data_IF_612189399416
#
_entry.id   IF_612189399416
#
_cell.length_a   1.000
_cell.length_b   1.000
_cell.length_c   1.000
_cell.angle_alpha   90.00
_cell.angle_beta   90.00
_cell.angle_gamma   90.00
#
_symmetry.space_group_name_H-M   'P 1'
#
loop_
_entity.id
_entity.type
_entity.pdbx_description
1 polymer ?
#
# COMPACT_ATOMS: atom_id res chain seq x y z
N UNK A 1 -23.15 29.74 58.64
CA UNK A 1 -23.89 28.84 57.42
C UNK A 1 -23.42 29.46 55.76
N UNK A 2 -23.70 31.00 55.70
CA UNK A 2 -24.10 31.55 54.60
C UNK A 2 -22.50 31.59 53.35
N UNK A 3 -21.74 31.81 54.53
CA UNK A 3 -20.21 31.60 53.86
C UNK A 3 -19.40 30.13 52.77
N UNK A 4 -19.91 29.64 54.23
CA UNK A 4 -19.41 28.33 53.09
C UNK A 4 -20.03 27.61 51.62
N UNK A 5 -21.33 27.91 51.67
CA UNK A 5 -22.32 27.88 50.38
C UNK A 5 -21.46 28.58 49.15
N UNK A 6 -20.79 29.94 49.24
CA UNK A 6 -20.13 30.39 48.40
C UNK A 6 -18.52 29.67 48.05
N UNK A 7 -17.62 29.67 48.70
CA UNK A 7 -16.69 28.90 48.90
C UNK A 7 -17.26 27.16 47.71
N UNK A 8 -18.13 26.50 48.19
CA UNK A 8 -18.40 25.70 47.44
C UNK A 8 -18.68 25.24 46.02
N UNK A 9 -19.63 27.02 45.92
CA UNK A 9 -20.12 27.62 44.26
C UNK A 9 -19.13 28.04 43.90
N UNK A 10 -17.78 28.60 44.00
CA UNK A 10 -17.08 29.23 43.41
C UNK A 10 -15.54 27.83 43.00
N UNK A 11 -15.69 26.51 43.95
CA UNK A 11 -14.99 25.48 43.45
C UNK A 11 -15.27 24.55 42.49
N UNK A 12 -16.74 24.87 42.44
CA UNK A 12 -17.56 23.83 41.52
C UNK A 12 -17.61 24.36 40.35
N UNK A 13 -17.48 25.91 40.39
CA UNK A 13 -17.24 26.81 38.95
C UNK A 13 -15.45 26.59 37.75
N UNK A 14 -14.84 26.41 39.16
CA UNK A 14 -13.45 25.73 38.61
C UNK A 14 -13.01 24.81 38.42
N UNK A 15 -13.75 24.01 39.08
CA UNK A 15 -13.66 21.75 38.21
C UNK A 15 -14.49 22.60 37.28
N UNK A 16 -15.23 22.93 36.77
CA UNK A 16 -16.01 22.80 35.61
C UNK A 16 -15.86 23.51 34.44
N UNK A 17 -14.52 24.71 34.64
CA UNK A 17 -13.78 25.01 33.64
C UNK A 17 -12.99 23.94 32.95
N UNK A 18 -12.35 22.92 34.27
CA UNK A 18 -11.44 22.28 33.42
C UNK A 18 -12.08 20.43 32.38
N UNK A 19 -13.38 20.94 32.56
CA UNK A 19 -14.00 19.49 31.53
C UNK A 19 -13.83 20.21 30.21
N UNK A 20 -14.06 20.91 29.94
CA UNK A 20 -13.59 21.30 28.31
C UNK A 20 -12.10 21.15 27.64
N UNK A 21 -11.56 20.58 28.21
CA UNK A 21 -10.23 20.66 27.85
C UNK A 21 -9.54 20.03 26.55
N UNK A 22 -10.25 19.11 25.92
CA UNK A 22 -9.52 18.26 25.19
C UNK A 22 -10.22 18.62 23.52
N UNK A 23 -11.29 18.90 23.22
CA UNK A 23 -11.70 19.09 22.18
C UNK A 23 -11.82 20.69 21.74
N UNK A 24 -11.40 21.78 23.25
CA UNK A 24 -11.18 23.49 22.91
C UNK A 24 -9.50 23.10 22.43
N UNK A 25 -8.93 22.81 23.15
CA UNK A 25 -7.34 22.39 22.80
C UNK A 25 -7.21 21.59 21.57
N UNK A 26 -8.18 21.58 20.49
CA UNK A 26 -7.81 20.66 19.25
C UNK A 26 -7.93 21.67 18.29
N UNK A 27 -9.27 22.64 18.78
CA UNK A 27 -9.63 23.94 17.85
C UNK A 27 -9.01 24.60 18.11
N UNK A 28 -8.19 25.17 19.24
CA UNK A 28 -7.02 26.20 19.41
C UNK A 28 -5.67 26.38 19.42
N UNK A 29 -5.35 24.21 18.34
CA UNK A 29 -4.28 24.58 18.35
C UNK A 29 -3.88 23.61 16.51
N UNK A 30 -4.87 24.48 16.07
CA UNK A 30 -5.13 24.54 14.57
C UNK A 30 -4.06 25.02 14.42
N UNK A 31 -2.38 25.18 14.04
CA UNK A 31 -1.30 26.14 13.51
C UNK A 31 -2.19 26.68 12.47
N UNK A 32 -2.31 28.19 12.53
CA UNK A 32 -2.59 29.18 11.75
C UNK A 32 -1.84 29.25 10.14
N UNK A 33 -1.19 27.98 10.18
CA UNK A 33 -0.33 27.90 8.80
C UNK A 33 -0.58 27.33 8.31
N UNK A 34 -0.57 27.58 6.76
CA UNK A 34 -0.60 26.53 5.57
C UNK A 34 0.31 25.84 4.92
N UNK A 35 0.12 24.20 5.53
CA UNK A 35 1.30 23.21 4.93
C UNK A 35 1.08 22.31 4.36
N UNK A 36 1.76 21.86 3.57
CA UNK A 36 2.43 22.49 2.49
C UNK A 36 1.47 23.30 1.65
N UNK A 37 2.16 24.06 0.74
CA UNK A 37 1.53 24.87 0.38
C UNK A 37 1.93 24.92 -1.05
N UNK A 38 1.66 24.32 -2.78
CA UNK A 38 1.79 23.94 -3.54
C UNK A 38 1.54 24.99 -4.33
N UNK A 39 2.42 25.96 -5.16
CA UNK A 39 2.23 26.95 -5.95
C UNK A 39 3.01 27.83 -6.60
N UNK A 40 2.86 27.98 -7.81
CA UNK A 40 3.95 29.00 -8.56
C UNK A 40 5.20 27.68 -8.80
N UNK A 41 4.89 26.77 -9.54
CA UNK A 41 6.40 25.82 -9.59
C UNK A 41 7.07 25.40 -7.84
N UNK A 42 6.49 25.85 -6.88
CA UNK A 42 7.37 25.24 -5.57
C UNK A 42 6.14 24.69 -4.56
N UNK A 43 6.65 24.07 -3.61
CA UNK A 43 6.17 23.60 -2.38
C UNK A 43 6.98 24.54 -1.23
N UNK A 44 6.15 24.97 -0.73
CA UNK A 44 6.54 25.83 0.48
C UNK A 44 6.08 24.56 1.94
N UNK A 45 6.66 24.43 2.58
CA UNK A 45 6.47 23.91 4.14
C UNK A 45 6.34 25.32 5.69
N UNK A 46 5.86 24.77 6.19
CA UNK A 46 5.72 26.50 7.52
C UNK A 46 4.95 25.26 8.61
N UNK A 47 6.08 25.43 9.85
CA UNK A 47 5.63 24.79 10.82
C UNK A 47 5.88 25.88 12.26
N UNK A 48 4.93 25.76 13.00
CA UNK A 48 5.01 26.69 14.21
C UNK A 48 5.81 26.06 15.99
N UNK A 49 6.77 26.43 15.71
CA UNK A 49 7.78 25.54 17.10
C UNK A 49 8.51 26.90 17.50
N UNK A 50 8.10 28.09 18.21
CA UNK A 50 8.83 29.26 18.70
C UNK A 50 10.12 29.03 19.39
N UNK A 51 10.10 27.54 19.73
CA UNK A 51 11.13 27.66 20.97
C UNK A 51 12.26 26.01 20.32
N UNK A 52 11.94 25.96 19.47
CA UNK A 52 12.97 24.96 18.36
C UNK A 52 14.18 25.44 18.12
N UNK A 53 15.21 25.08 18.17
CA UNK A 53 16.50 25.73 17.52
C UNK A 53 16.90 25.19 16.36
N UNK A 54 16.21 23.95 15.39
CA UNK A 54 16.06 23.29 14.20
C UNK A 54 15.34 22.98 13.76
N UNK A 55 14.34 23.38 12.66
CA UNK A 55 13.68 22.70 12.55
C UNK A 55 14.07 22.42 10.94
N UNK A 56 13.35 21.43 10.05
CA UNK A 56 13.68 21.04 9.02
C UNK A 56 12.72 19.91 8.56
N UNK A 57 12.86 19.53 6.88
CA UNK A 57 11.42 18.66 6.46
C UNK A 57 12.73 17.48 5.90
N UNK A 58 12.42 16.49 6.02
CA UNK A 58 12.58 15.06 5.86
C UNK A 58 11.64 14.41 4.55
N UNK A 59 12.41 14.88 3.37
CA UNK A 59 11.38 13.87 1.88
C UNK A 59 11.50 13.30 1.45
N UNK A 60 10.93 12.54 0.76
CA UNK A 60 11.21 11.33 0.01
C UNK A 60 11.98 11.55 -1.54
N UNK A 61 11.49 12.57 -1.83
CA UNK A 61 12.53 12.83 -3.46
C UNK A 61 13.91 13.62 -3.13
N UNK A 62 13.69 13.79 -1.73
CA UNK A 62 15.28 13.93 -1.27
C UNK A 62 16.54 12.70 -1.80
N UNK A 63 16.11 11.75 -2.10
CA UNK A 63 16.42 10.12 -1.88
C UNK A 63 16.67 10.19 0.04
N UNK A 64 17.20 8.66 -0.34
CA UNK A 64 17.46 7.98 1.37
C UNK A 64 18.83 8.39 1.67
N UNK A 65 19.47 9.02 2.70
CA UNK A 65 20.48 9.64 3.90
C UNK A 65 20.33 11.03 2.83
N UNK A 66 19.77 11.79 2.49
CA UNK A 66 19.85 13.19 1.88
C UNK A 66 19.11 14.16 2.78
N UNK A 67 20.01 14.94 2.90
CA UNK A 67 19.84 16.45 2.58
C UNK A 67 18.17 16.91 3.36
N UNK A 68 18.37 16.71 4.47
CA UNK A 68 16.91 17.33 4.65
C UNK A 68 16.83 18.99 4.31
N UNK A 69 15.73 19.86 3.93
CA UNK A 69 15.56 20.72 3.71
C UNK A 69 15.35 21.96 4.97
N UNK A 70 16.47 22.66 5.30
CA UNK A 70 16.50 23.65 6.69
C UNK A 70 15.66 24.61 6.58
N UNK A 71 14.70 24.89 7.25
CA UNK A 71 13.52 25.80 7.84
C UNK A 71 14.30 26.85 8.23
N UNK A 72 13.87 28.55 7.75
CA UNK A 72 14.19 29.50 8.66
C UNK A 72 12.93 29.72 9.69
N UNK A 73 12.76 30.80 11.01
CA UNK A 73 12.54 30.83 11.38
C UNK A 73 11.95 32.43 11.36
N UNK A 74 11.01 32.80 11.61
CA UNK A 74 10.48 34.56 11.86
C UNK A 74 10.28 35.06 13.28
N UNK A 75 10.19 36.09 12.89
CA UNK A 75 9.66 37.02 14.21
C UNK A 75 8.64 36.30 15.21
N UNK A 76 7.83 35.50 14.75
CA UNK A 76 6.06 35.10 15.37
C UNK A 76 6.38 33.43 15.81
N UNK A 77 7.74 33.23 15.42
CA UNK A 77 8.17 31.60 15.89
C UNK A 77 7.58 30.48 14.58
N UNK A 78 7.73 30.99 13.75
CA UNK A 78 7.29 30.02 12.50
C UNK A 78 8.48 29.73 11.25
N UNK A 79 8.47 28.36 11.35
CA UNK A 79 9.25 28.14 10.58
C UNK A 79 8.90 27.71 8.65
N UNK A 80 9.90 28.01 7.97
CA UNK A 80 9.67 27.91 6.90
C UNK A 80 10.33 27.99 5.74
N UNK A 81 10.22 27.12 4.53
CA UNK A 81 11.56 27.06 3.44
C UNK A 81 10.44 26.37 2.56
N UNK A 82 10.81 27.34 1.32
CA UNK A 82 10.56 27.08 -0.28
C UNK A 82 11.53 26.33 -0.89
N UNK A 83 11.14 25.17 -1.86
CA UNK A 83 11.88 24.41 -2.74
C UNK A 83 10.96 24.30 -3.87
N UNK A 84 11.89 23.84 -5.06
CA UNK A 84 11.15 23.67 -6.11
C UNK A 84 10.53 22.72 -6.17
N UNK A 85 9.23 22.79 -7.30
CA UNK A 85 8.28 21.58 -6.96
C UNK A 85 9.08 20.14 -7.82
N UNK A 86 8.62 19.68 -6.97
CA UNK A 86 9.51 17.92 -7.36
C UNK A 86 8.20 17.65 -9.02
N UNK A 87 9.14 16.77 -9.50
CA UNK A 87 8.12 15.64 -10.71
C UNK A 87 6.98 15.44 -10.46
N UNK A 88 5.79 15.54 -11.13
CA UNK A 88 4.30 14.71 -10.66
C UNK A 88 4.51 13.25 -10.09
N UNK A 89 4.14 13.11 -8.96
CA UNK A 89 4.33 11.88 -8.21
C UNK A 89 3.40 12.30 -7.10
N UNK A 90 3.36 10.48 -6.26
CA UNK A 90 2.94 11.29 -4.91
C UNK A 90 4.10 10.86 -3.76
N UNK A 91 4.47 12.07 -3.15
CA UNK A 91 5.69 11.46 -2.02
C UNK A 91 5.07 11.82 -0.30
N UNK A 92 6.03 11.39 0.06
CA UNK A 92 5.68 11.53 1.61
C UNK A 92 7.09 12.19 2.25
N UNK A 93 6.44 13.11 3.40
CA UNK A 93 7.71 13.61 4.10
C UNK A 93 6.99 13.63 5.63
N UNK A 94 8.18 14.20 6.26
CA UNK A 94 8.12 14.58 7.62
C UNK A 94 8.80 15.77 8.30
N UNK A 95 8.53 16.45 9.05
CA UNK A 95 8.83 17.51 10.00
C UNK A 95 10.38 16.88 10.98
N UNK A 96 11.17 17.68 10.83
CA UNK A 96 12.18 17.02 11.94
C UNK A 96 12.28 18.55 13.44
N UNK A 97 12.24 18.51 14.31
CA UNK A 97 12.61 19.12 15.17
C UNK A 97 13.41 18.46 16.47
N UNK A 98 14.37 19.29 16.14
CA UNK A 98 15.43 19.43 17.22
C UNK A 98 16.16 18.14 17.06
N UNK A 99 15.99 16.89 15.86
CA UNK A 99 16.28 15.85 15.86
C UNK A 99 15.24 14.90 15.77
N UNK A 100 13.86 15.20 16.21
CA UNK A 100 12.72 14.47 16.98
C UNK A 100 11.76 14.55 15.13
N UNK A 101 11.71 13.31 14.43
CA UNK A 101 11.07 13.03 13.68
C UNK A 101 9.51 13.11 13.60
N UNK A 102 8.39 14.25 13.46
CA UNK A 102 7.01 14.46 13.77
C UNK A 102 6.44 14.34 12.34
N UNK A 103 4.51 13.92 12.50
CA UNK A 103 4.38 14.92 11.58
C UNK A 103 3.89 16.11 11.67
N UNK A 104 3.57 16.56 10.61
CA UNK A 104 3.30 18.09 10.07
C UNK A 104 1.39 18.21 10.37
N UNK A 105 1.26 19.07 11.74
CA UNK A 105 -0.26 18.73 12.17
C UNK A 105 -0.64 19.80 10.75
N UNK A 106 -0.33 20.51 9.98
CA UNK A 106 -1.46 21.19 9.14
C UNK A 106 -1.99 20.77 8.00
N UNK A 107 -0.82 19.12 7.79
CA UNK A 107 -1.27 18.22 6.19
C UNK A 107 -2.06 16.60 6.86
N UNK A 108 -3.25 17.15 7.12
CA UNK A 108 -4.46 15.47 7.10
C UNK A 108 -4.09 14.21 6.92
N UNK A 109 -3.56 14.47 5.40
CA UNK A 109 -3.32 13.65 4.99
C UNK A 109 -1.51 12.96 5.64
N UNK A 110 -2.30 11.71 6.03
CA UNK A 110 -1.28 10.72 6.28
C UNK A 110 -1.00 9.17 5.53
N UNK A 111 0.23 8.76 5.29
CA UNK A 111 0.30 7.58 4.99
C UNK A 111 1.32 6.68 6.54
N UNK A 112 0.92 5.25 6.76
CA UNK A 112 1.29 4.68 6.95
C UNK A 112 2.13 3.55 6.04
N UNK A 113 3.71 3.23 6.87
CA UNK A 113 4.49 2.08 5.95
C UNK A 113 5.35 1.60 7.16
N UNK A 114 4.39 0.14 7.61
CA UNK A 114 4.55 -0.78 8.88
C UNK A 114 4.23 0.12 10.10
N UNK A 115 5.37 0.48 10.88
CA UNK A 115 4.69 1.34 11.83
C UNK A 115 5.47 2.53 12.29
N UNK A 116 5.65 3.15 10.62
CA UNK A 116 6.42 4.52 10.31
C UNK A 116 4.60 5.26 10.29
N UNK A 117 4.51 6.68 10.66
CA UNK A 117 3.61 7.55 9.81
C UNK A 117 4.38 8.44 8.89
N UNK A 118 4.16 8.79 8.17
CA UNK A 118 4.56 10.32 7.34
C UNK A 118 3.00 10.71 6.43
N UNK A 119 3.75 12.42 6.05
CA UNK A 119 2.52 12.94 5.38
C UNK A 119 2.53 12.87 3.73
N UNK A 120 1.68 12.81 3.26
CA UNK A 120 1.54 12.78 1.87
C UNK A 120 1.34 14.04 1.47
N UNK A 121 2.13 14.30 0.36
CA UNK A 121 2.22 15.18 -0.81
C UNK A 121 1.81 15.12 -2.12
N UNK A 122 0.89 14.87 -2.93
CA UNK A 122 0.77 14.80 -4.32
C UNK A 122 1.06 16.06 -5.17
N UNK A 123 1.63 16.00 -5.82
CA UNK A 123 2.31 16.71 -6.88
C UNK A 123 1.56 16.56 -8.05
N UNK A 124 0.18 16.87 -8.64
CA UNK A 124 -0.62 16.43 -9.68
C UNK A 124 0.24 16.77 -11.18
N UNK A 125 0.13 15.76 -11.86
CA UNK A 125 0.53 15.45 -13.58
C UNK A 125 0.89 14.05 -14.00
N UNK A 126 0.99 13.90 -15.20
CA UNK A 126 1.19 12.63 -15.20
C UNK A 126 0.62 10.98 -14.81
N UNK A 127 1.39 10.18 -14.56
CA UNK A 127 0.66 9.31 -13.49
C UNK A 127 0.18 9.16 -12.40
N UNK A 128 0.46 10.43 -11.78
CA UNK A 128 -0.09 11.33 -10.66
C UNK A 128 -1.17 11.65 -10.21
N UNK A 129 -1.52 11.59 -11.67
CA UNK A 129 -3.49 11.96 -11.47
C UNK A 129 -4.35 10.89 -11.96
N UNK A 130 -3.78 9.83 -11.25
CA UNK A 130 -3.98 8.54 -11.18
C UNK A 130 -4.42 8.36 -9.62
N UNK A 131 -3.71 8.90 -8.85
CA UNK A 131 -3.69 8.63 -7.48
C UNK A 131 -4.67 10.22 -7.12
N UNK A 132 -5.12 10.93 -7.58
CA UNK A 132 -5.98 11.96 -6.78
C UNK A 132 -7.09 11.05 -6.91
N UNK A 133 -8.15 11.55 -5.70
CA UNK A 133 -9.61 11.07 -5.53
C UNK A 133 -10.19 11.46 -6.78
N UNK A 134 -11.29 10.28 -6.77
CA UNK A 134 -12.00 10.14 -8.12
C UNK A 134 -13.35 10.88 -8.03
N UNK A 135 -14.28 11.25 -8.93
CA UNK A 135 -15.56 12.21 -8.38
C UNK A 135 -16.32 10.90 -8.48
N UNK A 136 -16.39 9.91 -8.98
CA UNK A 136 -16.53 8.88 -8.43
C UNK A 136 -16.05 7.24 -7.67
N UNK A 137 -15.96 7.25 -6.68
CA UNK A 137 -15.15 6.80 -5.87
C UNK A 137 -15.96 5.04 -5.40
N UNK A 138 -15.07 4.52 -5.40
CA UNK A 138 -15.30 2.88 -4.88
C UNK A 138 -15.54 2.96 -3.58
N UNK A 139 -15.22 2.22 -2.58
CA UNK A 139 -15.53 2.02 -1.07
C UNK A 139 -14.00 0.70 -0.88
N UNK A 140 -14.23 0.94 0.33
CA UNK A 140 -13.45 -0.36 1.09
C UNK A 140 -14.23 -0.58 2.48
N UNK A 141 -14.04 -1.88 2.34
CA UNK A 141 -14.83 -2.29 3.39
C UNK A 141 -13.29 -3.25 4.59
N UNK A 142 -13.24 -2.98 5.62
CA UNK A 142 -12.36 -4.04 7.03
C UNK A 142 -13.56 -5.17 6.91
N UNK A 143 -13.02 -6.13 6.51
CA UNK A 143 -13.38 -7.71 6.76
C UNK A 143 -12.73 -8.41 7.28
N UNK A 144 -12.95 -8.74 8.62
CA UNK A 144 -13.03 -9.96 9.29
C UNK A 144 -13.23 -11.56 9.19
N UNK A 145 -12.41 -12.07 8.94
CA UNK A 145 -12.38 -13.64 8.66
C UNK A 145 -11.80 -14.58 9.49
N UNK A 146 -12.60 -15.58 9.78
CA UNK A 146 -11.49 -16.78 9.83
C UNK A 146 -10.89 -17.69 9.02
N UNK A 147 -9.48 -17.59 9.35
CA UNK A 147 -8.65 -18.29 8.25
C UNK A 147 -8.45 -19.84 9.21
N UNK A 148 -9.12 -21.15 8.34
CA UNK A 148 -9.32 -22.55 9.15
C UNK A 148 -7.31 -22.46 9.14
N UNK A 149 -6.87 -22.45 8.07
CA UNK A 149 -5.79 -22.56 7.73
C UNK A 149 -4.10 -22.28 8.35
N UNK A 150 -4.51 -20.78 9.28
CA UNK A 150 -3.75 -19.90 10.07
C UNK A 150 -4.69 -20.23 11.56
N UNK A 151 -5.47 -20.93 11.38
CA UNK A 151 -6.50 -21.24 13.40
C UNK A 151 -6.60 -19.65 13.84
N UNK A 152 -6.65 -18.93 12.96
CA UNK A 152 -7.13 -17.34 13.82
C UNK A 152 -8.13 -16.57 12.92
N UNK A 153 -8.95 -15.82 13.70
CA UNK A 153 -9.60 -14.55 13.03
C UNK A 153 -8.81 -13.28 12.65
N UNK A 154 -8.40 -13.12 11.26
CA UNK A 154 -8.02 -12.49 10.44
C UNK A 154 -8.42 -11.17 9.66
N UNK A 155 -7.42 -9.66 9.46
CA UNK A 155 -8.56 -8.72 8.42
C UNK A 155 -7.74 -9.17 7.18
N UNK A 156 -8.90 -8.22 6.51
CA UNK A 156 -8.78 -7.75 4.76
C UNK A 156 -8.96 -6.34 4.73
N UNK A 157 -8.69 -6.10 3.60
CA UNK A 157 -9.63 -5.35 3.09
C UNK A 157 -10.09 -5.04 1.77
N UNK A 158 -11.38 -5.00 1.19
CA UNK A 158 -11.70 -5.02 -0.02
C UNK A 158 -12.09 -4.04 -1.02
N UNK A 159 -11.70 -3.55 -1.63
CA UNK A 159 -11.99 -2.93 -2.82
C UNK A 159 -13.35 -3.15 -3.88
N UNK A 160 -14.41 -2.55 -3.61
CA UNK A 160 -15.37 -2.44 -4.66
C UNK A 160 -15.98 -0.98 -4.95
N UNK A 161 -16.23 -1.13 -6.61
CA UNK A 161 -15.73 -0.43 -7.60
C UNK A 161 -16.77 0.49 -7.27
N UNK A 162 -16.96 1.71 -8.38
CA UNK A 162 -18.07 3.05 -8.14
C UNK A 162 -19.48 2.20 -8.69
N UNK A 163 -20.66 2.22 -8.43
CA UNK A 163 -22.06 1.74 -8.56
C UNK A 163 -22.10 0.16 -8.16
N UNK A 164 -21.12 -0.08 -7.06
CA UNK A 164 -21.27 -1.82 -6.82
C UNK A 164 -22.15 -1.55 -5.91
N UNK A 165 -23.29 -2.83 -5.80
CA UNK A 165 -24.49 -2.94 -4.89
C UNK A 165 -24.52 -5.09 -4.70
N UNK A 166 -24.04 -5.00 -3.51
CA UNK A 166 -24.36 -6.24 -2.84
C UNK A 166 -25.38 -6.76 -3.19
N UNK A 167 -26.62 -6.40 -3.51
CA UNK A 167 -28.28 -6.86 -3.81
C UNK A 167 -28.29 -7.33 -4.64
N UNK A 168 -27.15 -6.59 -5.91
CA UNK A 168 -28.16 -7.12 -7.12
C UNK A 168 -26.55 -8.40 -7.77
N UNK A 169 -27.29 -8.87 -7.46
CA UNK A 169 -26.79 -11.01 -8.19
C UNK A 169 -26.63 -10.91 -9.54
N UNK A 170 -27.10 -10.11 -10.62
CA UNK A 170 -27.20 -10.30 -11.65
C UNK A 170 -25.30 -9.62 -12.28
N UNK A 171 -25.07 -8.82 -11.41
CA UNK A 171 -23.83 -8.28 -12.14
C UNK A 171 -22.77 -9.03 -11.08
N UNK A 172 -21.87 -9.46 -11.95
CA UNK A 172 -20.35 -10.30 -11.15
C UNK A 172 -19.24 -9.58 -11.27
N UNK A 173 -18.59 -9.52 -10.45
CA UNK A 173 -17.30 -8.73 -10.39
C UNK A 173 -15.94 -10.00 -11.06
N UNK A 174 -15.03 -9.77 -11.36
CA UNK A 174 -14.00 -10.35 -11.40
C UNK A 174 -12.85 -10.04 -10.19
N UNK A 175 -12.15 -10.34 -9.51
CA UNK A 175 -11.50 -10.47 -8.50
C UNK A 175 -9.98 -10.30 -8.71
N UNK A 176 -9.26 -8.68 -8.05
CA UNK A 176 -7.98 -9.18 -7.66
C UNK A 176 -7.31 -9.14 -6.54
N UNK A 177 -7.08 -10.28 -5.94
CA UNK A 177 -5.88 -10.79 -4.76
C UNK A 177 -4.28 -9.98 -5.27
N UNK A 178 -4.04 -9.05 -4.55
CA UNK A 178 -3.41 -7.92 -4.73
C UNK A 178 -2.85 -8.15 -2.73
N UNK A 179 -0.99 -8.27 -2.99
CA UNK A 179 -0.38 -8.64 -1.74
C UNK A 179 1.07 -8.16 -1.68
N UNK A 180 0.77 -7.33 -0.54
CA UNK A 180 1.95 -6.35 -0.06
C UNK A 180 3.26 -7.06 0.18
N UNK A 181 4.34 -5.84 0.81
CA UNK A 181 5.68 -6.50 0.68
C UNK A 181 6.07 -6.74 2.28
N UNK A 182 7.54 -7.12 2.45
CA UNK A 182 7.83 -7.29 3.98
C UNK A 182 7.40 -6.17 4.22
N UNK A 183 7.25 -6.46 5.78
CA UNK A 183 7.12 -5.59 6.91
C UNK A 183 5.60 -4.44 6.81
N UNK A 184 4.72 -4.80 5.96
CA UNK A 184 3.30 -4.38 5.43
C UNK A 184 2.16 -4.91 6.08
N UNK A 185 1.26 -4.36 5.84
CA UNK A 185 -0.05 -5.79 6.36
C UNK A 185 -1.40 -4.80 5.23
N UNK A 186 -2.67 -5.49 5.62
CA UNK A 186 -3.37 -5.16 4.83
C UNK A 186 -3.97 -3.43 4.27
N UNK A 187 -3.20 -2.66 5.06
CA UNK A 187 -3.75 -1.41 4.94
C UNK A 187 -2.52 -0.53 3.49
N UNK A 188 -1.58 -1.20 3.26
CA UNK A 188 -0.18 -0.99 2.80
C UNK A 188 -0.84 -0.45 0.78
N UNK A 189 -1.63 -1.34 0.39
CA UNK A 189 -2.05 -1.20 -0.99
C UNK A 189 -2.84 -0.15 -0.99
N UNK A 190 -4.14 0.76 -0.15
CA UNK A 190 -5.07 0.43 0.05
C UNK A 190 -3.96 2.73 0.20
N UNK A 191 -3.43 2.71 1.19
CA UNK A 191 -2.40 4.14 1.25
C UNK A 191 -1.67 4.08 0.43
N UNK A 192 -0.36 3.67 0.78
CA UNK A 192 0.51 3.86 -0.02
C UNK A 192 1.04 3.40 -1.87
N UNK A 193 -0.19 2.78 -1.31
CA UNK A 193 -0.48 2.33 -3.33
C UNK A 193 -1.17 2.81 -3.83
N UNK A 194 -2.51 3.47 -3.08
CA UNK A 194 -3.42 4.63 -3.99
C UNK A 194 -4.34 3.50 -4.82
N UNK A 195 -4.10 2.41 -4.18
CA UNK A 195 -5.33 1.12 -5.40
C UNK A 195 -6.68 1.20 -5.78
N UNK A 196 -7.71 2.41 -4.82
CA UNK A 196 -8.97 2.77 -4.93
C UNK A 196 -8.94 3.77 -5.79
N UNK A 197 -7.92 4.43 -5.69
CA UNK A 197 -7.79 5.85 -6.91
C UNK A 197 -7.82 5.62 -7.79
N UNK A 198 -6.28 4.70 -8.13
CA UNK A 198 -5.98 4.32 -9.61
C UNK A 198 -7.27 3.19 -10.10
N UNK A 199 -7.83 2.49 -9.45
CA UNK A 199 -8.99 1.86 -10.12
C UNK A 199 -10.40 2.53 -10.54
N UNK A 200 -10.28 3.47 -9.31
CA UNK A 200 -11.48 4.43 -9.62
C UNK A 200 -11.40 5.36 -11.20
N UNK A 201 -10.29 5.76 -10.94
CA UNK A 201 -9.44 6.81 -12.30
C UNK A 201 -9.33 5.83 -13.64
N UNK A 202 -9.17 4.53 -13.37
CA UNK A 202 -9.10 4.24 -14.90
C UNK A 202 -10.27 3.64 -15.22
N UNK A 203 -11.18 3.16 -14.12
CA UNK A 203 -12.57 2.31 -14.44
C UNK A 203 -13.24 3.38 -14.74
N UNK A 204 -13.32 4.88 -14.52
CA UNK A 204 -13.72 5.85 -15.18
C UNK A 204 -13.62 6.56 -16.21
N UNK A 205 -12.30 6.19 -16.85
CA UNK A 205 -11.68 6.39 -18.31
C UNK A 205 -12.21 4.90 -18.92
N UNK A 206 -12.55 3.97 -18.62
CA UNK A 206 -12.61 3.05 -19.42
C UNK A 206 -11.61 1.88 -19.81
N UNK A 207 -10.37 1.94 -19.07
CA UNK A 207 -9.01 1.61 -19.37
C UNK A 207 -8.63 0.36 -18.21
N UNK A 208 -9.76 0.28 -17.71
CA UNK A 208 -10.01 -0.89 -16.78
C UNK A 208 -11.01 -1.63 -16.16
N UNK A 209 -11.54 -2.79 -16.39
CA UNK A 209 -13.05 -3.63 -15.89
C UNK A 209 -13.34 -2.97 -14.74
N UNK A 210 -14.59 -2.96 -14.60
CA UNK A 210 -14.83 -2.70 -12.86
C UNK A 210 -14.47 -4.14 -12.10
N UNK A 211 -13.19 -4.37 -11.29
CA UNK A 211 -13.26 -5.51 -10.67
C UNK A 211 -13.00 -5.27 -8.73
N UNK A 212 -13.20 -6.09 -8.05
CA UNK A 212 -13.52 -6.55 -6.40
C UNK A 212 -11.67 -6.23 -6.50
N UNK A 213 -10.80 -5.56 -5.70
CA UNK A 213 -9.58 -6.11 -5.09
C UNK A 213 -9.74 -6.26 -3.61
N UNK A 214 -9.34 -7.72 -3.34
CA UNK A 214 -8.74 -8.52 -1.88
C UNK A 214 -7.62 -8.06 -1.27
N UNK A 215 -7.57 -7.05 -0.71
CA UNK A 215 -5.45 -6.64 0.16
C UNK A 215 -5.78 -7.47 1.22
N UNK A 216 -5.41 -8.89 1.83
CA UNK A 216 -5.22 -9.59 3.05
C UNK A 216 -3.82 -9.05 3.43
N UNK A 217 -3.52 -9.19 4.85
CA UNK A 217 -2.67 -9.23 5.44
C UNK A 217 -1.30 -10.19 4.74
N UNK A 218 -0.34 -10.44 4.11
CA UNK A 218 -0.20 -11.29 3.72
C UNK A 218 1.12 -12.55 4.89
N UNK A 219 1.33 -11.43 5.73
CA UNK A 219 1.67 -12.28 6.82
C UNK A 219 0.84 -13.19 8.00
N UNK A 220 1.69 -14.47 7.34
CA UNK A 220 0.31 -15.67 8.39
C UNK A 220 0.11 -15.87 9.34
N UNK A 221 1.08 -15.14 10.15
CA UNK A 221 0.94 -15.16 11.67
C UNK A 221 0.80 -13.24 12.31
N UNK A 222 0.13 -12.60 11.33
CA UNK A 222 -0.82 -11.65 12.05
C UNK A 222 -2.18 -11.83 12.02
N UNK A 223 -3.12 -11.18 12.84
CA UNK A 223 -4.46 -10.90 13.28
C UNK A 223 -4.76 -9.79 12.01
N UNK A 224 -4.03 -8.59 12.27
CA UNK A 224 -4.14 -7.63 11.80
C UNK A 224 -3.05 -6.27 11.29
N UNK A 225 -3.12 -5.06 10.80
CA UNK A 225 -1.59 -4.33 11.11
C UNK A 225 -1.37 -4.21 12.77
N UNK A 226 0.16 -4.49 12.07
CA UNK A 226 0.73 -4.26 13.69
C UNK A 226 1.10 -3.41 14.31
N UNK A 227 0.23 -2.01 13.77
CA UNK A 227 -0.14 -0.95 15.00
C UNK A 227 -0.99 -0.83 15.53
N UNK A 228 -1.85 -1.93 15.26
CA UNK A 228 -3.41 -2.10 16.35
C UNK A 228 -3.14 -2.58 17.99
N UNK A 229 -1.81 -2.59 18.27
CA UNK A 229 -1.73 -3.47 19.78
C UNK A 229 -2.33 -4.75 19.37
N UNK A 230 -2.57 -5.62 18.81
CA UNK A 230 -3.56 -6.94 18.45
C UNK A 230 -2.46 -8.04 18.75
N UNK A 231 -2.26 -8.67 19.65
CA UNK A 231 -1.12 -9.63 19.79
C UNK A 231 -1.08 -10.62 18.21
N UNK A 232 0.53 -11.26 17.84
CA UNK A 232 0.56 -11.97 16.89
C UNK A 232 0.79 -13.46 17.71
N UNK A 233 0.05 -14.37 17.15
CA UNK A 233 0.12 -15.58 17.03
C UNK A 233 1.75 -15.63 17.01
N UNK A 234 2.50 -16.36 17.91
CA UNK A 234 4.09 -16.54 17.93
C UNK A 234 4.10 -17.66 16.64
N UNK A 235 5.32 -17.65 16.23
CA UNK A 235 6.21 -17.84 14.69
C UNK A 235 5.86 -19.33 14.68
N UNK A 236 5.24 -20.28 14.54
CA UNK A 236 5.53 -21.77 14.49
C UNK A 236 5.95 -22.33 13.38
N UNK A 237 6.81 -23.26 13.33
CA UNK A 237 7.64 -23.65 12.69
C UNK A 237 6.94 -24.18 10.85
N UNK A 238 5.37 -24.18 11.30
CA UNK A 238 4.50 -24.54 10.48
C UNK A 238 4.85 -23.39 8.98
N UNK A 239 5.26 -22.73 9.06
CA UNK A 239 5.03 -21.35 8.21
C UNK A 239 6.06 -20.69 7.71
N UNK A 240 7.20 -21.39 8.29
CA UNK A 240 8.97 -20.96 7.50
C UNK A 240 8.95 -19.61 7.44
N UNK A 241 9.93 -19.25 6.15
CA UNK A 241 9.55 -17.96 5.53
C UNK A 241 8.48 -17.86 4.57
N UNK A 242 7.63 -16.57 4.79
CA UNK A 242 6.43 -16.15 3.90
C UNK A 242 6.44 -15.97 2.84
N UNK A 243 7.28 -16.66 2.20
CA UNK A 243 7.15 -16.44 0.83
C UNK A 243 6.96 -17.58 0.19
N UNK A 244 6.62 -18.81 0.53
CA UNK A 244 6.32 -19.91 -0.19
C UNK A 244 4.91 -20.64 0.21
N UNK A 245 4.47 -20.09 1.19
CA UNK A 245 3.12 -20.84 2.27
C UNK A 245 1.97 -19.84 2.69
N UNK A 246 1.70 -18.84 1.66
CA UNK A 246 0.19 -18.00 2.12
C UNK A 246 -0.78 -19.01 1.27
N UNK A 247 -0.60 -19.96 1.54
CA UNK A 247 -1.82 -20.94 1.34
C UNK A 247 -3.10 -20.77 1.14
N UNK A 248 -3.80 -19.92 2.91
CA UNK A 248 -4.59 -19.52 3.37
C UNK A 248 -5.24 -18.55 2.29
N UNK A 249 -4.48 -18.01 0.72
CA UNK A 249 -5.49 -17.15 0.24
C UNK A 249 -6.29 -17.71 -0.76
N UNK A 250 -5.77 -19.19 -1.07
CA UNK A 250 -6.27 -20.24 -1.54
C UNK A 250 -7.64 -20.80 -1.07
N UNK A 251 -7.29 -21.21 0.09
CA UNK A 251 -7.98 -21.98 1.26
C UNK A 251 -8.84 -21.60 1.95
N UNK A 252 -9.27 -20.01 2.52
CA UNK A 252 -10.09 -19.40 3.10
C UNK A 252 -10.31 -18.25 2.61
N UNK A 253 -9.44 -17.54 2.13
CA UNK A 253 -9.94 -16.42 1.30
C UNK A 253 -10.81 -16.29 0.14
N UNK A 254 -10.36 -16.85 -1.00
CA UNK A 254 -10.86 -17.08 -1.97
C UNK A 254 -12.46 -17.73 -2.13
N UNK A 255 -12.52 -18.95 -0.89
CA UNK A 255 -13.88 -19.23 -0.71
C UNK A 255 -14.91 -18.30 -0.22
N UNK A 256 -14.40 -17.24 1.10
CA UNK A 256 -14.45 -16.74 1.49
C UNK A 256 -15.51 -15.75 0.78
N UNK A 257 -14.55 -15.00 -0.18
CA UNK A 257 -14.96 -13.90 -1.26
C UNK A 257 -16.11 -14.16 -2.14
N UNK A 258 -16.09 -15.45 -2.54
CA UNK A 258 -17.35 -16.13 -3.39
C UNK A 258 -18.36 -16.68 -2.52
N UNK A 259 -18.47 -16.83 -1.26
CA UNK A 259 -19.16 -17.06 -0.77
C UNK A 259 -20.25 -15.70 -0.22
N UNK A 260 -19.38 -14.32 0.18
CA UNK A 260 -19.60 -13.52 0.40
C UNK A 260 -20.24 -12.44 -0.53
N UNK A 261 -19.70 -12.41 -1.70
CA UNK A 261 -20.09 -10.93 -2.83
C UNK A 261 -20.44 -11.71 -4.01
N UNK A 262 -21.32 -10.83 -5.05
CA UNK A 262 -21.13 -11.17 -6.82
C UNK A 262 -19.96 -11.58 -6.91
N UNK A 263 -19.22 -12.35 -7.43
CA UNK A 263 -18.03 -12.51 -8.50
C UNK A 263 -18.24 -13.60 -9.05
N UNK A 264 -17.14 -13.53 -9.90
CA UNK A 264 -16.97 -14.36 -10.85
C UNK A 264 -15.94 -15.73 -10.46
N UNK A 265 -16.87 -16.66 -10.20
CA UNK A 265 -15.90 -17.82 -9.62
C UNK A 265 -15.60 -18.75 -10.29
N UNK A 266 -14.83 -18.26 -11.56
CA UNK A 266 -14.45 -19.41 -12.27
C UNK A 266 -12.52 -18.97 -12.59
N UNK A 267 -12.18 -19.21 -12.81
CA UNK A 267 -9.83 -18.77 -13.24
C UNK A 267 -9.96 -17.37 -13.88
N UNK A 268 -11.26 -17.45 -14.89
CA UNK A 268 -11.23 -16.28 -15.99
C UNK A 268 -11.47 -14.62 -14.94
N UNK A 269 -12.24 -15.00 -14.16
CA UNK A 269 -12.18 -14.39 -12.80
C UNK A 269 -11.49 -13.84 -11.85
N UNK A 270 -10.32 -14.45 -11.55
CA UNK A 270 -9.04 -14.57 -10.71
C UNK A 270 -7.91 -14.04 -11.27
N UNK A 271 -7.63 -13.13 -10.36
CA UNK A 271 -6.24 -12.22 -11.03
C UNK A 271 -5.42 -12.52 -9.40
N UNK A 272 -4.14 -13.08 -9.46
CA UNK A 272 -3.50 -11.97 -8.33
C UNK A 272 -2.12 -11.72 -8.43
N UNK A 273 -1.91 -10.72 -7.82
CA UNK A 273 -0.67 -10.18 -8.28
C UNK A 273 0.22 -9.44 -6.55
N UNK A 274 1.41 -9.02 -6.83
CA UNK A 274 1.90 -8.32 -4.91
C UNK A 274 2.88 -7.92 -5.52
N UNK A 275 3.49 -6.63 -4.75
CA UNK A 275 4.85 -6.53 -5.00
C UNK A 275 5.96 -7.23 -3.52
N UNK A 276 7.09 -7.21 -4.07
CA UNK A 276 8.74 -7.63 -3.11
C UNK A 276 8.33 -9.36 -2.25
N UNK A 277 7.82 -9.41 -1.25
CA UNK A 277 7.29 -10.31 -0.46
C UNK A 277 6.24 -10.61 -1.42
N UNK A 278 5.17 -10.26 -1.34
CA UNK A 278 4.06 -10.42 -2.23
C UNK A 278 4.11 -10.47 -3.71
N UNK A 279 5.28 -10.21 -4.43
CA UNK A 279 5.34 -10.58 -5.45
C UNK A 279 6.02 -11.72 -5.87
N UNK A 280 6.80 -12.34 -4.63
CA UNK A 280 6.95 -14.12 -4.98
C UNK A 280 5.90 -14.86 -4.22
N UNK A 281 5.17 -14.23 -3.63
CA UNK A 281 3.68 -15.00 -2.78
C UNK A 281 3.48 -15.39 -4.19
N UNK A 282 2.61 -14.32 -4.52
CA UNK A 282 2.19 -14.15 -6.38
C UNK A 282 2.24 -14.74 -7.15
N UNK A 283 3.87 -15.39 -6.90
CA UNK A 283 3.89 -16.75 -8.23
C UNK A 283 4.24 -17.85 -7.61
N UNK A 284 4.40 -18.00 -6.18
CA UNK A 284 3.95 -19.21 -5.79
C UNK A 284 2.67 -19.85 -5.49
N UNK A 285 1.76 -18.74 -4.97
CA UNK A 285 0.61 -19.31 -5.33
C UNK A 285 -0.29 -19.60 -6.29
N UNK A 286 0.45 -18.56 -7.59
CA UNK A 286 -0.60 -18.94 -8.88
C UNK A 286 -0.10 -19.94 -9.70
N UNK A 287 1.48 -20.18 -9.58
CA UNK A 287 2.08 -21.60 -10.25
C UNK A 287 1.90 -22.89 -9.83
N UNK A 288 1.28 -23.04 -8.21
CA UNK A 288 0.87 -23.99 -7.53
C UNK A 288 -0.68 -24.39 -7.88
N UNK A 289 -1.35 -22.92 -8.52
CA UNK A 289 -3.22 -23.60 -8.83
C UNK A 289 -2.87 -22.77 -9.86
N UNK A 290 -2.66 -23.44 -10.93
CA UNK A 290 -2.78 -22.96 -12.42
C UNK A 290 -3.59 -22.80 -13.14
N UNK A 291 -5.03 -23.73 -12.10
CA UNK A 291 -5.98 -24.03 -12.64
C UNK A 291 -7.53 -23.04 -11.73
N UNK A 292 -6.42 -21.82 -10.88
CA UNK A 292 -7.43 -21.24 -9.94
C UNK A 292 -7.14 -19.60 -10.26
N UNK A 293 -6.34 -19.31 -11.08
CA UNK A 293 -5.80 -17.96 -11.53
C UNK A 293 -5.52 -18.15 -12.86
N UNK A 294 -5.90 -17.36 -13.61
CA UNK A 294 -6.09 -16.38 -15.34
C UNK A 294 -4.43 -15.45 -15.60
N UNK A 295 -4.46 -14.74 -14.33
CA UNK A 295 -3.69 -13.48 -14.29
C UNK A 295 -2.58 -13.69 -13.06
N UNK A 296 -1.50 -13.28 -13.47
CA UNK A 296 -0.41 -13.12 -12.40
C UNK A 296 0.69 -11.67 -12.45
N UNK A 297 0.81 -10.94 -11.53
CA UNK A 297 1.41 -9.97 -11.29
C UNK A 297 2.48 -10.05 -10.49
N UNK A 298 3.73 -10.15 -11.08
CA UNK A 298 4.81 -10.16 -9.90
C UNK A 298 6.12 -8.81 -10.20
N UNK A 299 5.92 -8.12 -9.00
CA UNK A 299 6.25 -6.70 -9.10
C UNK A 299 7.69 -6.66 -7.96
N UNK A 300 8.91 -6.26 -8.68
CA UNK A 300 10.15 -6.30 -7.90
C UNK A 300 10.48 -7.78 -7.09
N UNK A 301 9.95 -8.94 -7.40
CA UNK A 301 9.79 -10.12 -6.50
C UNK A 301 11.09 -10.13 -5.84
N UNK A 302 10.61 -9.85 -4.40
CA UNK A 302 11.77 -10.28 -3.11
C UNK A 302 12.26 -11.68 -3.49
N UNK A 303 11.90 -12.81 -4.17
CA UNK A 303 12.21 -13.69 -4.53
C UNK A 303 13.49 -14.56 -5.79
N UNK A 304 12.34 -13.87 -7.03
CA UNK A 304 12.85 -14.41 -8.10
C UNK A 304 14.39 -13.09 -8.16
N UNK A 305 14.73 -12.35 -7.70
CA UNK A 305 15.43 -11.07 -7.84
C UNK A 305 16.46 -11.92 -6.58
N UNK A 306 16.84 -12.37 -5.83
CA UNK A 306 17.43 -12.51 -4.60
C UNK A 306 18.40 -12.81 -4.89
N UNK A 307 19.50 -13.57 -5.54
CA UNK A 307 20.56 -13.83 -6.61
C UNK A 307 21.34 -12.13 -6.41
N UNK A 308 20.89 -10.99 -6.73
CA UNK A 308 21.27 -9.55 -6.36
C UNK A 308 21.50 -9.21 -5.34
N UNK A 309 20.98 -9.63 -4.09
CA UNK A 309 20.94 -9.42 -2.81
C UNK A 309 21.99 -10.36 -2.30
N UNK A 310 22.90 -11.39 -3.01
CA UNK A 310 23.62 -11.80 -2.30
C UNK A 310 22.89 -13.15 -1.72
N UNK A 311 22.07 -13.55 -2.42
CA UNK A 311 20.85 -14.72 -2.35
C UNK A 311 22.14 -16.42 -3.36
N UNK A 312 21.49 -17.10 -3.44
CA UNK A 312 21.52 -18.05 -4.38
C UNK A 312 20.27 -17.50 -5.68
N UNK A 313 21.60 -17.92 -6.79
CA UNK A 313 20.42 -17.84 -7.99
C UNK A 313 19.28 -18.72 -7.79
N UNK A 314 17.78 -18.37 -7.84
CA UNK A 314 16.26 -18.53 -8.15
C UNK A 314 16.30 -19.55 -9.14
N UNK A 315 15.82 -20.95 -8.46
CA UNK A 315 15.86 -21.54 -9.99
C UNK A 315 14.18 -22.22 -9.59
N UNK A 316 13.50 -21.58 -10.92
CA UNK A 316 11.78 -21.85 -10.66
C UNK A 316 11.97 -23.65 -11.44
N UNK A 317 12.81 -24.33 -11.55
CA UNK A 317 12.23 -25.30 -12.15
C UNK A 317 12.70 -26.19 -10.56
N UNK A 318 13.22 -25.82 -9.62
CA UNK A 318 13.79 -26.66 -8.79
C UNK A 318 12.21 -26.61 -7.72
N UNK A 319 11.56 -25.56 -7.71
CA UNK A 319 10.51 -25.18 -6.80
C UNK A 319 9.21 -25.83 -7.86
N UNK A 320 9.43 -25.80 -9.15
CA UNK A 320 8.15 -25.83 -10.05
C UNK A 320 8.37 -27.22 -11.10
N UNK A 321 9.07 -28.58 -10.79
CA UNK A 321 9.53 -29.18 -11.79
C UNK A 321 8.90 -29.80 -12.85
N UNK A 322 9.47 -29.05 -13.73
CA UNK A 322 8.64 -29.17 -15.14
C UNK A 322 8.63 -27.63 -15.62
N UNK A 323 8.53 -27.04 -14.78
CA UNK A 323 8.29 -25.62 -15.12
C UNK A 323 9.03 -24.94 -16.67
N UNK A 324 10.43 -25.32 -17.00
CA UNK A 324 11.11 -24.82 -17.70
C UNK A 324 10.96 -26.37 -18.90
N UNK A 325 11.07 -28.02 -18.29
CA UNK A 325 11.42 -28.99 -19.41
C UNK A 325 9.82 -29.85 -19.55
N UNK A 326 8.71 -29.32 -18.57
CA UNK A 326 7.48 -29.63 -19.50
C UNK A 326 6.60 -28.11 -19.87
N UNK A 327 6.81 -27.22 -19.99
CA UNK A 327 6.32 -25.72 -20.12
C UNK A 327 4.53 -25.84 -19.77
N UNK A 328 3.81 -26.96 -20.41
CA UNK A 328 2.84 -26.81 -20.72
C UNK A 328 1.90 -27.46 -19.74
N UNK A 329 2.85 -27.69 -18.87
CA UNK A 329 1.63 -28.04 -17.39
C UNK A 329 1.63 -26.49 -16.47
N UNK A 330 2.46 -25.52 -16.97
CA UNK A 330 2.25 -24.11 -16.13
C UNK A 330 2.24 -22.81 -17.00
N UNK A 331 2.03 -23.46 -18.10
CA UNK A 331 1.69 -22.25 -19.55
C UNK A 331 0.33 -22.22 -19.81
N UNK A 332 0.01 -21.60 -18.80
CA UNK A 332 -1.87 -21.77 -18.74
C UNK A 332 -2.56 -20.34 -18.61
N UNK A 333 -1.43 -19.14 -18.12
CA UNK A 333 -2.19 -18.00 -18.06
C UNK A 333 -2.52 -17.28 -18.74
N UNK A 334 -2.93 -16.06 -19.01
CA UNK A 334 -3.86 -15.11 -19.97
C UNK A 334 -2.53 -13.97 -19.94
N UNK A 335 -1.86 -13.70 -18.45
CA UNK A 335 -1.14 -12.77 -18.29
C UNK A 335 -0.21 -13.06 -17.31
N UNK A 336 0.82 -12.95 -17.59
CA UNK A 336 2.41 -13.16 -16.78
C UNK A 336 2.84 -12.03 -16.40
N UNK A 337 2.45 -10.75 -16.21
CA UNK A 337 3.21 -9.98 -15.71
C UNK A 337 4.18 -9.51 -14.92
N UNK A 338 5.73 -9.42 -15.16
CA UNK A 338 6.69 -9.44 -14.64
C UNK A 338 7.04 -7.63 -14.52
N UNK A 339 7.42 -6.95 -13.29
CA UNK A 339 7.99 -5.77 -13.65
C UNK A 339 8.81 -5.27 -12.45
N UNK A 340 9.59 -4.41 -12.23
CA UNK A 340 10.77 -4.20 -11.86
C UNK A 340 10.91 -2.58 -11.76
N UNK A 341 11.70 -2.08 -11.31
CA UNK A 341 12.11 -0.44 -10.78
C UNK A 341 13.37 -0.67 -11.56
N UNK A 342 14.12 0.38 -12.48
CA UNK A 342 15.28 0.12 -13.36
C UNK A 342 16.45 0.34 -11.93
N UNK A 343 16.51 0.80 -11.27
CA UNK A 343 17.57 1.14 -10.13
C UNK A 343 17.00 -0.28 -9.36
N UNK A 344 16.29 -0.90 -9.19
CA UNK A 344 16.41 -2.08 -7.80
C UNK A 344 16.99 -3.14 -8.31
N UNK A 345 17.72 -3.43 -7.11
CA UNK A 345 18.59 -4.20 -7.18
C UNK A 345 18.18 -5.88 -7.27
N UNK A 346 16.80 -6.12 -7.54
CA UNK A 346 16.29 -7.20 -8.21
C UNK A 346 15.92 -7.34 -9.46
N UNK A 347 16.61 -6.35 -10.92
CA UNK A 347 16.03 -5.86 -11.68
C UNK A 347 16.51 -7.40 -12.72
N UNK A 348 17.94 -7.76 -12.69
CA UNK A 348 18.54 -8.49 -13.28
C UNK A 348 18.16 -10.05 -13.30
N UNK A 349 18.19 -10.53 -12.05
CA UNK A 349 17.16 -11.80 -11.29
C UNK A 349 15.76 -11.52 -12.29
N UNK A 350 14.95 -10.46 -12.54
CA UNK A 350 13.58 -10.51 -13.12
C UNK A 350 14.00 -10.67 -14.67
N UNK A 351 14.80 -9.83 -15.47
CA UNK A 351 15.01 -10.09 -16.32
C UNK A 351 15.46 -11.99 -16.48
N UNK A 352 16.97 -12.36 -16.49
CA UNK A 352 16.56 -13.71 -16.69
C UNK A 352 15.75 -14.60 -16.25
N UNK A 353 14.85 -14.42 -15.51
CA UNK A 353 13.19 -14.97 -15.31
C UNK A 353 12.58 -14.87 -16.07
N UNK A 354 12.31 -13.75 -16.73
CA UNK A 354 11.76 -13.51 -18.17
C UNK A 354 12.16 -13.63 -18.92
N UNK A 355 13.71 -14.34 -19.11
CA UNK A 355 14.29 -14.47 -20.71
C UNK A 355 13.77 -15.79 -20.67
N UNK A 356 14.29 -17.08 -19.71
CA UNK A 356 13.73 -17.67 -19.46
C UNK A 356 12.22 -18.60 -19.87
N UNK A 357 11.32 -18.14 -19.10
CA UNK A 357 9.98 -17.95 -19.69
C UNK A 357 9.78 -18.12 -21.12
N UNK A 358 10.46 -16.97 -21.77
CA UNK A 358 10.14 -16.67 -23.26
C UNK A 358 10.76 -17.69 -24.43
N UNK A 359 12.25 -18.21 -23.39
CA UNK A 359 12.84 -19.14 -24.60
C UNK A 359 11.89 -20.37 -24.27
N UNK A 360 11.22 -20.32 -23.27
CA UNK A 360 10.56 -21.70 -22.90
C UNK A 360 8.80 -21.81 -23.51
N UNK A 361 8.72 -20.89 -24.77
CA UNK A 361 7.59 -20.53 -25.21
C UNK A 361 6.17 -20.38 -24.07
N UNK A 362 6.37 -20.01 -23.44
CA UNK A 362 5.44 -19.35 -21.97
C UNK A 362 4.73 -17.80 -23.10
N UNK A 363 3.30 -18.25 -23.13
CA UNK A 363 2.25 -17.25 -23.76
C UNK A 363 2.16 -16.43 -22.50
N UNK A 364 1.41 -15.06 -22.87
CA UNK A 364 0.97 -13.85 -22.02
C UNK A 364 2.51 -13.27 -20.92
N UNK A 365 3.31 -13.17 -21.60
CA UNK A 365 4.29 -12.51 -20.85
C UNK A 365 4.62 -10.73 -21.35
N UNK A 366 4.45 -10.20 -20.18
CA UNK A 366 4.40 -9.03 -20.22
C UNK A 366 5.33 -8.24 -19.53
N UNK A 367 6.76 -7.63 -19.84
CA UNK A 367 7.58 -7.11 -18.60
C UNK A 367 7.63 -5.13 -19.05
N UNK A 368 7.37 -4.82 -18.00
CA UNK A 368 7.41 -3.56 -18.16
C UNK A 368 8.54 -2.86 -16.79
N UNK A 369 9.15 -1.92 -16.93
CA UNK A 369 10.09 -1.31 -16.02
C UNK A 369 10.07 -0.11 -16.04
N UNK A 370 10.34 0.71 -15.00
CA UNK A 370 9.89 2.41 -14.69
C UNK A 370 11.38 3.06 -13.47
N UNK A 371 11.44 4.33 -13.99
CA UNK A 371 12.33 4.81 -13.59
C UNK A 371 12.15 4.85 -11.47
N UNK A 372 13.30 4.25 -10.82
CA UNK A 372 12.90 3.85 -9.18
C UNK A 372 13.59 3.18 -9.24
N UNK A 373 13.49 3.01 -8.09
CA UNK A 373 14.12 1.72 -6.98
C UNK A 373 13.47 0.69 -6.77
N UNK A 374 13.39 -0.11 -5.36
CA UNK A 374 12.69 -1.01 -4.56
C UNK A 374 11.88 -0.02 -3.91
N UNK A 375 10.87 0.77 -4.66
CA UNK A 375 9.89 1.90 -3.98
C UNK A 375 8.91 1.93 -4.52
N UNK A 376 7.68 2.72 -3.53
CA UNK A 376 5.95 2.80 -3.91
C UNK A 376 5.26 3.44 -5.36
N UNK A 377 6.65 4.47 -5.38
CA UNK A 377 5.79 5.01 -6.83
C UNK A 377 6.63 4.25 -8.33
N UNK A 378 7.37 3.19 -8.31
CA UNK A 378 7.24 1.81 -8.91
C UNK A 378 5.91 0.95 -9.15
N UNK A 379 5.50 0.68 -8.17
CA UNK A 379 4.59 -0.31 -7.42
C UNK A 379 3.25 0.02 -8.09
N UNK A 380 3.13 1.67 -7.85
CA UNK A 380 2.10 2.15 -8.19
C UNK A 380 1.66 1.95 -9.51
N UNK A 381 2.72 2.58 -10.27
CA UNK A 381 3.00 2.51 -12.11
C UNK A 381 2.38 0.34 -12.05
N UNK A 382 3.28 -0.31 -11.67
CA UNK A 382 3.11 -1.69 -11.92
C UNK A 382 1.49 -2.15 -11.78
N UNK A 383 0.70 -1.31 -10.54
CA UNK A 383 -0.53 -2.19 -10.54
C UNK A 383 -1.46 -1.30 -11.74
N UNK A 384 -1.30 0.21 -11.78
CA UNK A 384 -2.00 0.68 -13.08
C UNK A 384 -1.71 -0.16 -14.11
N UNK A 385 -0.40 -0.23 -14.92
CA UNK A 385 -0.45 -1.23 -16.05
C UNK A 385 -1.02 -2.28 -16.40
N UNK A 386 -0.81 -3.68 -15.00
CA UNK A 386 -1.44 -4.48 -14.85
C UNK A 386 -2.47 -4.80 -15.04
N UNK A 387 -3.69 -3.68 -13.82
CA UNK A 387 -5.17 -3.87 -14.08
C UNK A 387 -5.84 -3.30 -15.22
N UNK A 388 -4.79 -2.94 -16.27
CA UNK A 388 -5.29 -2.46 -17.46
C UNK A 388 -5.09 -3.80 -18.60
N UNK A 389 -4.81 -4.29 -18.23
CA UNK A 389 -4.60 -5.68 -19.13
C UNK A 389 -5.35 -7.07 -19.27
N UNK A 390 -5.65 -7.02 -17.42
CA UNK A 390 -6.38 -8.22 -16.87
C UNK A 390 -8.10 -8.17 -16.99
N UNK A 391 -8.29 -9.34 -17.20
CA UNK A 391 -10.36 -9.37 -17.27
C UNK A 391 -10.57 -9.24 -18.47
N UNK A 392 -10.06 -9.36 -19.65
CA UNK A 392 -10.61 -8.92 -20.61
C UNK A 392 -11.37 -10.01 -21.99
#
# INVERSE_FOLDING_TARGET
>A
MKKFKFIALALALVTSISGFGQEMNSLMFRAGVKSPEVKNDSVTFRFVAPKARKVSVSASWLGYNANQLPMTQDANGVWSVSTPQPAPELYTYNIVVDGVTMLDPSNVQVQRDGSRYMNALLIPGGYADQYAESSKPGNVEHVWYYSAENDMTRRMYVYTPAGYDRNNKNVKYPVLYLLHGGGGDEDAWSTLGRTCQILDNLIAQGKAKPMMVVMPNGNPNQYAAQTLGIPTKEITTKYGSNFDNYSSLVADIVPYIEKNYPVIKNRKGRAVAGLSMGGGQSFFIAFRNVDVFANVGIFSSGLIGSSAIGGAPFDAEQHFPGMYTNPAKYNKFDVIYLACGEQDNRIDGMLDFKQKLLDKGYKGVVWEQYPGAHEWKVWRRNLSAFVQLIFK
#
